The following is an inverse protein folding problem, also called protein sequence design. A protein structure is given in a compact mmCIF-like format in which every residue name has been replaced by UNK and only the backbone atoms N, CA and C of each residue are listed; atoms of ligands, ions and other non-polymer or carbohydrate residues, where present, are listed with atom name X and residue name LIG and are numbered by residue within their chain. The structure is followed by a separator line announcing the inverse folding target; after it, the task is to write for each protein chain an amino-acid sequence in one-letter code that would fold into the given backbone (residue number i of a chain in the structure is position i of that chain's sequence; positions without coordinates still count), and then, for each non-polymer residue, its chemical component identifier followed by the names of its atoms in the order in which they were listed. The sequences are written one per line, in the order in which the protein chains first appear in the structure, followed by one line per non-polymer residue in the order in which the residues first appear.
data_IF_053050234343
#
_entry.id   IF_053050234343
#
_cell.length_a   1.000
_cell.length_b   1.000
_cell.length_c   1.000
_cell.angle_alpha   90.00
_cell.angle_beta   90.00
_cell.angle_gamma   90.00
#
_symmetry.space_group_name_H-M   'P 1'
#
loop_
_entity.id
_entity.type
_entity.pdbx_description
1 polymer ?
#
# COMPACT_ATOMS: atom_id res chain seq x y z
N UNK A 1 13.77 -20.05 -7.81
CA UNK A 1 14.51 -18.69 -7.93
C UNK A 1 15.48 -19.07 -7.09
N UNK A 2 16.66 -19.15 -7.45
CA UNK A 2 18.19 -18.98 -6.46
C UNK A 2 18.66 -17.37 -6.65
N UNK A 3 18.65 -17.31 -5.07
CA UNK A 3 19.45 -15.89 -4.75
C UNK A 3 20.70 -16.06 -5.17
N UNK A 4 21.50 -14.81 -5.67
CA UNK A 4 22.61 -15.02 -6.31
C UNK A 4 23.22 -13.69 -5.58
N UNK A 5 22.50 -12.70 -5.19
CA UNK A 5 22.78 -11.56 -4.41
C UNK A 5 21.75 -10.85 -3.34
N UNK A 6 22.25 -10.12 -2.51
CA UNK A 6 21.81 -9.79 -1.33
C UNK A 6 22.55 -8.31 -1.11
N UNK A 7 21.95 -7.36 -0.95
CA UNK A 7 22.68 -5.68 -0.43
C UNK A 7 21.54 -4.86 0.59
N UNK A 8 21.90 -4.21 1.35
CA UNK A 8 20.95 -2.64 1.67
C UNK A 8 20.74 -1.70 1.04
N UNK A 9 19.77 -1.43 0.61
CA UNK A 9 18.94 -0.52 -0.04
C UNK A 9 19.31 0.78 0.70
N UNK A 10 19.73 2.13 0.16
CA UNK A 10 19.92 3.19 0.84
C UNK A 10 18.71 3.96 1.40
N UNK A 11 17.75 3.46 0.72
CA UNK A 11 16.29 3.84 1.77
C UNK A 11 15.60 2.93 2.74
N UNK A 12 16.20 1.85 3.12
CA UNK A 12 15.94 0.65 4.00
C UNK A 12 15.47 -0.66 2.66
N UNK A 13 15.26 -1.82 3.65
CA UNK A 13 15.02 -2.89 2.62
C UNK A 13 16.05 -3.43 2.43
N UNK A 14 16.17 -5.04 1.53
CA UNK A 14 17.10 -5.86 1.23
C UNK A 14 16.78 -6.00 -0.44
N UNK A 15 17.82 -5.44 -1.22
CA UNK A 15 17.71 -5.62 -2.60
C UNK A 15 18.10 -6.60 -2.63
N UNK A 16 17.68 -8.03 -3.08
CA UNK A 16 17.81 -9.61 -3.55
C UNK A 16 17.77 -9.59 -4.97
N UNK A 17 18.42 -9.96 -5.62
CA UNK A 17 18.85 -10.90 -6.93
C UNK A 17 18.64 -11.89 -6.57
N UNK A 18 18.04 -12.36 -7.74
CA UNK A 18 17.77 -14.16 -7.70
C UNK A 18 17.43 -14.42 -9.25
N UNK A 19 18.02 -15.38 -9.84
CA UNK A 19 18.04 -16.19 -11.24
C UNK A 19 16.96 -17.38 -11.03
N UNK A 20 16.47 -17.37 -12.06
CA UNK A 20 15.37 -18.18 -12.19
C UNK A 20 16.13 -19.93 -13.38
N UNK A 21 15.61 -20.97 -13.39
CA UNK A 21 16.13 -21.85 -14.45
C UNK A 21 16.40 -21.06 -15.80
N UNK A 22 16.18 -20.07 -16.34
CA UNK A 22 16.11 -20.34 -17.95
C UNK A 22 17.22 -18.94 -17.93
N UNK A 23 18.18 -18.91 -16.46
CA UNK A 23 19.21 -18.03 -16.09
C UNK A 23 18.85 -15.68 -16.21
N UNK A 24 17.07 -15.74 -15.85
CA UNK A 24 16.94 -14.75 -15.91
C UNK A 24 17.21 -13.87 -14.71
N UNK A 25 17.31 -13.04 -14.24
CA UNK A 25 17.38 -11.98 -13.16
C UNK A 25 16.50 -11.15 -12.69
N UNK A 26 15.76 -12.12 -11.30
CA UNK A 26 14.69 -10.97 -11.03
C UNK A 26 15.33 -9.88 -10.38
N UNK A 27 15.13 -8.81 -9.40
CA UNK A 27 15.31 -8.37 -8.78
C UNK A 27 13.90 -7.42 -7.89
N UNK A 28 14.04 -7.45 -6.11
CA UNK A 28 13.05 -7.10 -5.54
C UNK A 28 13.78 -6.62 -4.43
N UNK A 29 12.96 -5.49 -3.61
CA UNK A 29 13.43 -4.99 -2.52
C UNK A 29 12.11 -6.32 -1.28
N UNK A 30 13.51 -6.64 -0.38
CA UNK A 30 12.59 -6.97 0.78
C UNK A 30 12.58 -6.20 2.13
N UNK A 31 11.24 -6.25 2.69
CA UNK A 31 11.82 -5.33 4.00
C UNK A 31 11.39 -5.98 5.05
N UNK A 32 11.79 -6.39 6.26
CA UNK A 32 11.68 -6.82 7.96
C UNK A 32 10.59 -6.04 8.59
N UNK A 33 9.98 -6.59 9.19
CA UNK A 33 8.82 -5.88 10.02
C UNK A 33 8.67 -4.97 10.73
N UNK A 34 10.11 -4.67 11.08
CA UNK A 34 10.36 -2.96 11.32
C UNK A 34 10.36 -1.83 10.59
N UNK A 35 11.08 -2.41 9.42
CA UNK A 35 10.72 -1.68 8.32
C UNK A 35 9.06 -1.14 7.63
N UNK A 36 8.69 -2.45 7.42
CA UNK A 36 7.24 -2.34 7.38
C UNK A 36 6.16 -0.99 8.08
N UNK A 37 6.33 -1.76 9.65
CA UNK A 37 5.96 -0.56 10.58
C UNK A 37 6.25 0.48 10.60
N UNK A 38 7.52 1.05 9.92
CA UNK A 38 8.50 1.90 10.29
C UNK A 38 7.34 3.02 8.49
N UNK A 39 7.35 2.20 7.60
CA UNK A 39 6.86 2.75 6.17
C UNK A 39 5.04 3.00 6.23
N UNK A 40 4.68 2.24 7.11
CA UNK A 40 2.95 2.20 7.47
C UNK A 40 2.76 4.01 8.08
N UNK A 41 4.01 4.20 9.23
CA UNK A 41 3.97 5.74 9.50
C UNK A 41 3.85 7.04 8.83
N UNK A 42 4.15 6.89 7.03
CA UNK A 42 4.32 7.51 6.06
C UNK A 42 2.94 8.37 6.19
N UNK A 43 3.04 9.49 5.45
CA UNK A 43 1.49 10.30 5.51
C UNK A 43 1.02 9.61 3.65
N UNK A 44 2.28 9.35 3.09
CA UNK A 44 1.94 8.25 1.57
C UNK A 44 0.99 7.27 1.90
N UNK A 45 0.77 6.49 3.27
CA UNK A 45 0.07 5.81 3.77
C UNK A 45 -1.46 5.87 4.13
N UNK A 46 -1.80 7.54 4.16
CA UNK A 46 -3.13 7.95 4.57
C UNK A 46 -3.94 7.78 3.49
N UNK A 47 -2.96 7.94 2.18
CA UNK A 47 -3.42 8.27 0.85
C UNK A 47 -4.53 7.50 0.31
N UNK A 48 -5.85 7.76 -0.06
CA UNK A 48 -6.52 6.91 -1.06
C UNK A 48 -5.55 5.97 -1.89
N UNK A 49 -5.72 4.57 -2.53
CA UNK A 49 -5.46 3.95 -3.43
C UNK A 49 -5.57 4.89 -4.81
N UNK A 50 -4.81 4.39 -5.58
CA UNK A 50 -5.15 4.97 -6.86
C UNK A 50 -6.56 4.15 -7.86
N UNK A 51 -6.50 3.25 -7.23
CA UNK A 51 -8.04 2.55 -7.94
C UNK A 51 -8.97 3.02 -7.21
N UNK A 52 -8.72 4.05 -6.07
CA UNK A 52 -10.17 3.77 -5.21
C UNK A 52 -11.40 4.05 -6.51
N UNK A 53 -11.71 5.25 -7.27
CA UNK A 53 -12.59 4.96 -8.26
C UNK A 53 -13.35 3.78 -8.26
N UNK A 54 -12.80 2.77 -8.81
CA UNK A 54 -12.80 1.41 -8.92
C UNK A 54 -13.38 0.88 -8.13
N UNK A 55 -12.81 0.63 -6.89
CA UNK A 55 -13.39 0.49 -5.94
C UNK A 55 -14.70 0.86 -5.18
N UNK A 56 -15.24 2.04 -5.27
CA UNK A 56 -16.33 2.32 -4.64
C UNK A 56 -17.44 1.85 -5.98
N UNK A 57 -17.17 2.07 -7.42
CA UNK A 57 -17.99 1.84 -8.08
C UNK A 57 -18.42 0.31 -8.48
N UNK A 58 -17.57 -0.48 -7.90
CA UNK A 58 -17.41 -2.14 -8.33
C UNK A 58 -17.71 -2.88 -7.30
N UNK A 59 -16.91 -2.68 -6.04
CA UNK A 59 -16.50 -3.12 -4.85
C UNK A 59 -16.95 -2.23 -3.50
N UNK A 60 -17.89 -1.65 -3.37
CA UNK A 60 -18.34 -0.36 -2.43
C UNK A 60 -18.85 -1.40 -0.97
N UNK A 61 -19.09 -2.69 -1.09
CA UNK A 61 -18.99 -3.23 0.54
C UNK A 61 -18.15 -3.34 1.36
N UNK A 62 -16.68 -3.39 0.44
CA UNK A 62 -15.39 -3.51 1.23
C UNK A 62 -14.71 -2.26 1.38
N UNK A 63 -15.52 -0.97 1.41
CA UNK A 63 -14.95 0.42 1.64
C UNK A 63 -15.46 0.34 3.37
N UNK A 64 -14.09 0.20 3.80
CA UNK A 64 -14.49 0.55 5.03
C UNK A 64 -14.99 1.78 5.52
N UNK A 65 -15.10 2.80 6.62
CA UNK A 65 -15.27 4.25 6.63
C UNK A 65 -13.93 4.60 6.65
N UNK A 66 -13.55 5.52 5.73
CA UNK A 66 -12.03 6.99 5.55
C UNK A 66 -12.34 6.76 7.09
N UNK A 67 -11.37 6.97 7.67
CA UNK A 67 -11.44 6.87 9.45
C UNK A 67 -11.65 8.87 9.06
N UNK A 68 -13.00 9.02 9.92
CA UNK A 68 -13.89 10.18 10.10
C UNK A 68 -12.61 11.31 10.72
N UNK A 69 -12.15 12.30 10.31
CA UNK A 69 -10.92 13.40 10.42
C UNK A 69 -11.97 13.61 12.09
N UNK A 70 -11.06 13.38 13.36
CA UNK A 70 -11.99 13.82 14.30
C UNK A 70 -11.27 14.93 13.95
N UNK A 71 -12.69 16.06 14.17
CA UNK A 71 -13.16 17.32 14.47
C UNK A 71 -13.87 17.95 13.06
N UNK A 72 -13.72 17.08 12.23
CA UNK A 72 -14.84 17.64 11.47
C UNK A 72 -16.33 16.99 11.27
N UNK A 73 -16.90 18.17 12.01
CA UNK A 73 -18.62 17.55 11.85
C UNK A 73 -19.29 17.03 10.03
N UNK A 74 -19.55 15.93 9.67
CA UNK A 74 -20.02 15.92 8.64
C UNK A 74 -21.23 15.21 8.71
N UNK A 75 -22.04 16.33 8.94
CA UNK A 75 -23.70 16.01 9.41
C UNK A 75 -24.17 16.07 7.64
N UNK A 76 -24.69 14.65 8.08
CA UNK A 76 -25.04 14.06 6.33
C UNK A 76 -26.10 15.04 6.12
N UNK A 77 -26.15 15.79 5.36
CA UNK A 77 -27.55 16.74 4.80
C UNK A 77 -27.92 15.68 3.51
N UNK A 78 -28.24 14.60 3.84
CA UNK A 78 -29.31 14.04 2.24
C UNK A 78 -30.62 14.41 2.95
N UNK A 79 -30.83 15.81 2.06
CA UNK A 79 -32.33 16.19 1.66
C UNK A 79 -32.76 15.04 0.45
N UNK A 80 -33.16 14.02 1.02
CA UNK A 80 -33.92 13.44 -0.30
C UNK A 80 -35.69 13.81 -0.68
N UNK A 81 -35.43 14.64 -1.71
CA UNK A 81 -36.20 15.24 -2.72
C UNK A 81 -36.97 14.31 -3.12
N UNK A 82 -38.28 13.83 -2.49
CA UNK A 82 -39.43 13.02 -2.74
C UNK A 82 -40.07 13.78 -4.46
#
# INVERSE_FOLDING_TARGET
LQVVSSTNAPGGGTIVSSRDEKGQIHVRVEYDRNQILRSAHSPYSLLPPACLKSIVMNTSEILSRFPQRHGINLTPSCEVVS
#
